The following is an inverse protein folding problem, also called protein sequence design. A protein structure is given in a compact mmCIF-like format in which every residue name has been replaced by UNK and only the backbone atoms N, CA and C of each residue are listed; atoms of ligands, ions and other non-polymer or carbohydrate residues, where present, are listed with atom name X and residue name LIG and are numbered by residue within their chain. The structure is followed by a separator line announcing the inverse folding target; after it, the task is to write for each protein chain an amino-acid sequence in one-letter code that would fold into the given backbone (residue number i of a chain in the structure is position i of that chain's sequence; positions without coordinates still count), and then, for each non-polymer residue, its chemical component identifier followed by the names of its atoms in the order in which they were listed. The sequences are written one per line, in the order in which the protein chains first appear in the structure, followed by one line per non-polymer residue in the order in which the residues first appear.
data_IF_396419468091
#
_entry.id   IF_396419468091
#
_cell.length_a   1.000
_cell.length_b   1.000
_cell.length_c   1.000
_cell.angle_alpha   90.00
_cell.angle_beta   90.00
_cell.angle_gamma   90.00
#
_symmetry.space_group_name_H-M   'P 1'
#
loop_
_entity.id
_entity.type
_entity.pdbx_description
1 polymer ?
#
# COMPACT_ATOMS: atom_id res chain seq x y z
N UNK A 1 3.82 6.73 33.22
CA UNK A 1 3.72 7.39 31.82
C UNK A 1 4.01 7.16 30.94
N UNK A 2 3.80 6.44 29.61
CA UNK A 2 4.44 6.49 28.02
C UNK A 2 4.56 7.82 27.73
N UNK A 3 5.99 7.82 27.19
CA UNK A 3 6.28 9.34 26.71
C UNK A 3 5.65 9.42 25.26
N UNK A 4 4.66 10.83 25.08
CA UNK A 4 4.78 10.93 23.42
C UNK A 4 5.57 10.70 22.87
N UNK A 5 5.88 10.03 21.31
CA UNK A 5 6.43 9.81 20.77
C UNK A 5 6.47 10.78 19.68
N UNK A 6 7.60 11.92 18.94
CA UNK A 6 7.50 12.20 17.83
C UNK A 6 6.69 11.08 17.02
N UNK A 7 6.64 12.30 15.71
CA UNK A 7 6.00 11.80 14.47
C UNK A 7 7.18 11.57 13.98
N UNK A 8 7.50 10.33 13.25
CA UNK A 8 8.54 10.10 12.63
C UNK A 8 8.28 9.65 10.98
N UNK A 9 8.49 10.12 9.83
CA UNK A 9 8.41 9.24 8.65
C UNK A 9 9.78 8.09 8.24
N UNK A 10 9.63 7.03 7.97
CA UNK A 10 10.33 6.23 7.25
C UNK A 10 11.01 6.83 6.20
N UNK A 11 11.58 6.96 5.72
CA UNK A 11 12.08 7.71 4.43
C UNK A 11 12.32 6.81 3.04
N UNK A 12 12.12 5.50 3.61
CA UNK A 12 12.64 4.60 3.01
C UNK A 12 11.47 4.09 1.93
N UNK A 13 10.09 3.80 2.81
CA UNK A 13 8.79 3.88 2.58
C UNK A 13 8.14 4.86 1.80
N UNK A 14 8.60 6.09 2.07
CA UNK A 14 8.34 7.38 1.32
C UNK A 14 8.42 7.44 -0.08
N UNK A 15 10.20 6.97 -0.04
CA UNK A 15 10.74 6.80 -1.46
C UNK A 15 9.88 5.64 -2.29
N UNK A 16 9.88 4.21 -1.61
CA UNK A 16 9.06 3.11 -2.29
C UNK A 16 7.57 3.98 -2.85
N UNK A 17 7.00 4.59 -2.03
CA UNK A 17 5.87 4.62 -2.57
C UNK A 17 5.63 6.15 -3.19
N UNK A 18 6.67 6.80 -3.34
CA UNK A 18 6.44 8.29 -4.13
C UNK A 18 6.98 7.42 -5.49
N UNK A 19 8.18 6.32 -5.81
CA UNK A 19 8.37 5.50 -6.92
C UNK A 19 7.53 4.64 -7.55
N UNK A 20 6.63 4.15 -6.79
CA UNK A 20 5.55 3.40 -7.37
C UNK A 20 4.18 4.58 -7.74
N UNK A 21 4.17 5.43 -7.04
CA UNK A 21 3.26 6.12 -7.69
C UNK A 21 3.56 6.97 -9.22
N UNK A 22 5.09 6.90 -9.50
CA UNK A 22 5.43 7.16 -10.78
C UNK A 22 5.60 6.47 -11.59
N UNK A 23 5.55 4.92 -11.41
CA UNK A 23 5.76 4.08 -12.19
C UNK A 23 4.13 3.78 -12.59
N UNK A 24 3.28 3.84 -11.82
CA UNK A 24 1.85 4.04 -12.11
C UNK A 24 1.33 5.14 -12.70
N UNK A 25 1.92 6.05 -12.48
CA UNK A 25 1.26 7.46 -13.48
C UNK A 25 1.61 7.08 -14.94
N UNK A 26 3.02 6.40 -15.02
CA UNK A 26 3.83 6.53 -16.03
C UNK A 26 2.92 5.46 -17.32
N UNK A 27 2.38 4.32 -16.41
CA UNK A 27 1.67 3.08 -16.94
C UNK A 27 0.29 3.93 -17.52
N UNK A 28 -0.43 4.84 -16.60
CA UNK A 28 -1.64 5.32 -17.07
C UNK A 28 -1.45 6.16 -18.47
N UNK A 29 0.22 6.93 -18.38
CA UNK A 29 -0.03 7.87 -19.35
C UNK A 29 0.04 6.82 -20.82
N UNK A 30 0.53 5.47 -20.67
CA UNK A 30 0.73 4.88 -22.04
C UNK A 30 -0.79 3.98 -21.88
N UNK A 31 -0.88 3.44 -21.11
CA UNK A 31 -2.44 2.50 -21.18
C UNK A 31 -3.34 3.19 -21.26
N UNK A 32 -4.00 4.13 -21.12
CA UNK A 32 -4.79 5.40 -21.61
C UNK A 32 -5.33 5.55 -22.78
N UNK A 33 -4.04 6.18 -23.14
CA UNK A 33 -4.06 6.32 -24.50
C UNK A 33 -4.01 4.87 -25.93
N UNK A 34 -3.51 3.90 -25.09
CA UNK A 34 -3.45 2.61 -25.92
C UNK A 34 -5.33 2.46 -25.88
N UNK A 35 -5.89 2.44 -24.94
CA UNK A 35 -7.06 2.03 -24.44
C UNK A 35 -8.14 2.58 -25.34
N UNK A 36 -7.78 4.14 -25.75
CA UNK A 36 -8.59 4.96 -26.58
C UNK A 36 -8.43 4.77 -27.89
N UNK A 37 -6.99 4.66 -28.50
CA UNK A 37 -6.88 4.07 -29.87
C UNK A 37 -7.57 2.49 -30.05
N UNK A 38 -7.73 1.86 -29.12
CA UNK A 38 -8.33 0.47 -29.95
C UNK A 38 -9.93 0.73 -29.77
N UNK A 39 -10.40 1.65 -28.66
CA UNK A 39 -11.85 2.13 -28.88
C UNK A 39 -12.13 2.58 -30.29
N UNK A 40 -11.00 3.29 -30.69
CA UNK A 40 -11.56 3.71 -31.99
C UNK A 40 -10.97 2.77 -33.33
N UNK A 41 -10.39 2.27 -33.16
CA UNK A 41 -10.24 0.71 -34.29
C UNK A 41 -12.17 -0.05 -33.71
N UNK A 42 -12.28 -0.46 -32.96
CA UNK A 42 -13.11 -1.23 -32.17
C UNK A 42 -14.76 -0.48 -32.68
N UNK A 43 -14.97 0.95 -32.90
CA UNK A 43 -15.79 1.59 -32.99
C UNK A 43 -15.84 1.75 -34.82
N UNK A 44 -14.44 1.96 -35.47
CA UNK A 44 -14.84 2.49 -37.16
C UNK A 44 -14.25 1.19 -37.83
N UNK A 45 -13.91 -0.29 -37.28
CA UNK A 45 -13.52 -1.15 -37.79
C UNK A 45 -14.07 -2.19 -38.41
N UNK A 46 -13.98 -2.92 -39.71
CA UNK A 46 -14.86 -3.78 -39.99
C UNK A 46 -15.60 -5.07 -39.63
N UNK A 47 -16.39 -5.74 -40.27
CA UNK A 47 -17.39 -6.47 -39.18
C UNK A 47 -16.65 -7.32 -38.29
N UNK A 48 -15.83 -8.08 -39.38
CA UNK A 48 -14.58 -8.89 -38.21
C UNK A 48 -13.42 -8.41 -37.16
N UNK A 49 -12.89 -7.29 -37.70
CA UNK A 49 -12.18 -6.54 -36.59
C UNK A 49 -12.87 -6.27 -35.67
N UNK A 50 -14.17 -5.89 -35.25
CA UNK A 50 -14.84 -5.03 -34.39
C UNK A 50 -14.40 -6.17 -32.91
N UNK A 51 -14.93 -7.09 -32.96
CA UNK A 51 -15.05 -8.43 -31.78
C UNK A 51 -13.79 -8.36 -31.41
N UNK A 52 -12.81 -8.15 -32.30
CA UNK A 52 -11.21 -8.46 -31.94
C UNK A 52 -10.22 -7.32 -31.07
N UNK A 53 -10.73 -5.73 -31.58
CA UNK A 53 -10.30 -4.68 -30.61
C UNK A 53 -11.14 -4.37 -29.67
N UNK A 54 -12.25 -5.01 -29.93
CA UNK A 54 -13.48 -4.56 -28.71
C UNK A 54 -12.88 -5.34 -27.55
N UNK A 55 -12.20 -6.97 -27.53
CA UNK A 55 -11.84 -7.85 -26.86
C UNK A 55 -10.51 -7.39 -26.32
N UNK A 56 -9.57 -6.56 -27.38
CA UNK A 56 -8.54 -6.41 -26.70
C UNK A 56 -8.18 -5.57 -26.21
N UNK A 57 -9.18 -3.87 -25.98
CA UNK A 57 -9.86 -2.96 -25.39
C UNK A 57 -10.01 -3.44 -24.11
N UNK A 58 -10.91 -4.52 -23.59
CA UNK A 58 -11.62 -5.03 -22.86
C UNK A 58 -10.34 -5.35 -21.74
N UNK A 59 -9.59 -6.18 -22.03
CA UNK A 59 -8.37 -6.71 -21.65
C UNK A 59 -7.41 -5.72 -20.87
N UNK A 60 -6.98 -4.69 -21.89
CA UNK A 60 -6.57 -3.60 -21.63
C UNK A 60 -7.16 -2.81 -20.34
N UNK A 61 -8.42 -2.28 -20.27
CA UNK A 61 -9.19 -1.92 -18.94
C UNK A 61 -9.34 -2.76 -17.99
N UNK A 62 -9.28 -4.19 -18.12
CA UNK A 62 -9.26 -4.95 -16.89
C UNK A 62 -7.81 -4.86 -16.18
N UNK A 63 -7.16 -5.33 -17.08
CA UNK A 63 -5.81 -5.03 -16.64
C UNK A 63 -5.61 -4.15 -15.60
N UNK A 64 -5.41 -2.72 -16.35
CA UNK A 64 -5.22 -1.80 -15.79
C UNK A 64 -6.15 -1.33 -14.42
N UNK A 65 -7.26 -1.97 -14.23
CA UNK A 65 -8.51 -1.74 -12.89
C UNK A 65 -7.75 -3.02 -12.48
N UNK A 66 -6.93 -4.33 -12.23
CA UNK A 66 -6.03 -4.78 -11.31
C UNK A 66 -5.19 -4.54 -11.15
N UNK A 67 -4.44 -3.33 -11.66
CA UNK A 67 -2.99 -2.86 -11.35
C UNK A 67 -3.30 -1.66 -10.22
N UNK A 68 -4.41 -0.81 -10.94
CA UNK A 68 -5.07 0.08 -10.23
C UNK A 68 -5.59 -0.02 -8.48
N UNK A 69 -6.41 -1.47 -8.42
CA UNK A 69 -6.68 -1.95 -7.49
C UNK A 69 -5.27 -2.33 -7.00
N UNK A 70 -5.28 -3.02 -7.05
CA UNK A 70 -3.07 -3.43 -6.33
C UNK A 70 -2.56 -2.18 -5.79
N UNK A 71 -2.31 -1.45 -6.56
CA UNK A 71 -1.68 -0.19 -6.61
C UNK A 71 -2.17 0.59 -5.31
N UNK A 72 -3.49 0.62 -4.96
CA UNK A 72 -4.14 1.38 -4.42
C UNK A 72 -4.05 1.19 -2.80
N UNK A 73 -4.82 -0.45 -3.04
CA UNK A 73 -5.05 -1.14 -1.23
C UNK A 73 -3.46 -1.58 -0.91
N UNK A 74 -2.48 -1.75 -1.51
CA UNK A 74 -1.11 -2.40 -1.73
C UNK A 74 -0.15 -1.08 -0.77
N UNK A 75 0.05 -0.10 -1.83
CA UNK A 75 0.65 1.04 -1.97
C UNK A 75 0.09 2.37 -1.23
N UNK A 76 -0.64 2.62 -1.77
CA UNK A 76 -0.84 3.60 -1.45
C UNK A 76 -1.69 4.21 0.12
N UNK A 77 -2.83 2.57 0.28
CA UNK A 77 -3.23 3.06 1.67
C UNK A 77 -2.81 1.70 2.75
N UNK A 78 -1.73 0.78 1.80
CA UNK A 78 -1.43 -0.08 2.74
C UNK A 78 -0.02 0.34 3.39
N UNK A 79 0.55 0.64 2.79
CA UNK A 79 1.92 1.12 2.93
C UNK A 79 2.05 2.48 4.60
N UNK A 80 2.43 1.65 5.64
CA UNK A 80 2.42 2.60 6.49
C UNK A 80 4.10 3.49 6.00
N UNK A 81 3.84 5.06 5.91
CA UNK A 81 5.25 6.00 5.70
C UNK A 81 5.38 6.75 7.31
N UNK A 82 4.77 6.38 8.20
CA UNK A 82 5.19 7.05 9.76
C UNK A 82 3.96 6.76 10.60
N UNK A 83 4.70 6.50 11.81
CA UNK A 83 3.85 6.39 12.97
C UNK A 83 3.97 7.28 14.08
N UNK A 84 2.65 8.14 14.60
CA UNK A 84 2.13 8.69 16.04
C UNK A 84 2.26 8.11 16.91
N UNK A 85 2.17 7.60 18.74
CA UNK A 85 1.72 7.08 18.62
C UNK A 85 1.86 8.24 20.45
N UNK A 86 0.44 8.17 20.85
CA UNK A 86 0.08 8.62 22.09
C UNK A 86 -0.21 7.95 23.29
N UNK A 87 -0.52 8.42 24.55
CA UNK A 87 -0.90 7.14 25.37
C UNK A 87 -2.27 6.45 24.98
N UNK A 88 -2.92 6.95 24.35
CA UNK A 88 -4.48 6.17 24.22
C UNK A 88 -4.62 5.39 22.34
N UNK A 89 -4.05 6.67 21.68
CA UNK A 89 -4.01 6.45 20.25
C UNK A 89 -3.11 6.64 19.20
N UNK A 90 -3.20 5.14 18.72
CA UNK A 90 -2.06 5.40 17.46
C UNK A 90 -2.39 5.78 16.34
N UNK A 91 -1.85 6.48 15.70
CA UNK A 91 -2.12 7.38 14.10
C UNK A 91 -0.97 6.75 12.95
N UNK A 92 -1.64 5.90 12.30
CA UNK A 92 -0.47 5.57 11.06
C UNK A 92 -0.54 6.25 10.09
N UNK A 93 0.38 6.62 9.16
CA UNK A 93 0.19 7.80 8.36
C UNK A 93 0.64 6.89 7.13
N UNK A 94 -0.48 7.00 6.00
CA UNK A 94 -0.34 6.02 4.54
C UNK A 94 -0.11 7.47 3.72
N UNK A 95 0.28 6.99 2.48
CA UNK A 95 0.38 8.46 1.55
C UNK A 95 -1.14 8.81 1.36
N UNK A 96 -2.47 8.12 1.43
CA UNK A 96 -3.13 9.04 1.14
C UNK A 96 -4.09 9.33 2.35
N UNK A 97 -4.03 8.43 3.43
CA UNK A 97 -5.21 8.76 4.90
C UNK A 97 -3.98 8.78 5.83
N UNK A 98 -4.24 9.00 7.01
CA UNK A 98 -4.01 8.63 8.24
C UNK A 98 -5.18 8.05 9.27
N UNK A 99 -4.70 6.78 9.32
CA UNK A 99 -5.69 5.92 10.19
C UNK A 99 -5.69 5.89 11.71
N UNK A 100 -6.58 6.03 12.85
CA UNK A 100 -6.73 6.44 13.75
C UNK A 100 -7.02 4.09 14.86
N UNK A 101 -6.13 4.23 15.87
CA UNK A 101 -6.43 3.16 16.23
C UNK A 101 -6.34 3.00 17.53
N UNK A 102 -6.65 2.26 18.88
CA UNK A 102 -6.48 2.42 19.90
C UNK A 102 -5.38 1.69 20.06
N UNK A 103 -4.42 2.56 20.84
CA UNK A 103 -2.96 1.59 20.78
C UNK A 103 -3.06 0.33 21.89
N UNK A 104 -3.61 -0.04 22.67
CA UNK A 104 -4.30 -1.37 23.51
C UNK A 104 -5.40 -2.39 22.84
N UNK A 105 -5.89 -2.10 21.98
CA UNK A 105 -7.02 -3.24 21.50
C UNK A 105 -6.88 -3.34 19.97
N UNK A 106 -6.45 -1.55 19.35
CA UNK A 106 -6.37 -1.54 18.39
C UNK A 106 -5.82 -2.62 17.23
N UNK A 107 -4.59 -2.82 17.65
CA UNK A 107 -4.02 -3.91 17.08
C UNK A 107 -4.31 -5.43 17.27
N UNK A 108 -4.53 -6.38 16.36
CA UNK A 108 -5.21 -7.35 16.72
C UNK A 108 -4.28 -8.62 16.67
N UNK A 109 -3.19 -8.66 15.31
CA UNK A 109 -2.05 -9.09 15.38
C UNK A 109 -1.06 -8.72 14.18
N UNK A 110 0.25 -9.19 14.31
CA UNK A 110 1.44 -8.89 13.83
C UNK A 110 2.25 -9.49 13.03
N UNK A 111 2.16 -9.94 11.76
CA UNK A 111 2.88 -11.31 11.22
C UNK A 111 4.48 -10.49 10.74
N UNK A 112 5.45 -11.33 11.46
CA UNK A 112 6.43 -10.82 10.69
C UNK A 112 7.18 -11.96 9.20
N UNK A 113 7.18 -10.99 8.64
CA UNK A 113 8.14 -11.39 7.15
C UNK A 113 9.88 -11.41 7.16
N UNK A 114 10.29 -11.62 6.71
CA UNK A 114 12.04 -11.63 5.94
C UNK A 114 12.01 -9.62 6.02
N UNK A 115 11.12 -9.47 5.30
CA UNK A 115 11.14 -7.90 4.48
C UNK A 115 10.04 -7.12 5.49
N UNK A 116 9.33 -7.16 6.13
CA UNK A 116 8.49 -6.21 6.60
C UNK A 116 7.48 -7.09 7.73
N UNK A 117 6.65 -6.00 8.17
CA UNK A 117 5.64 -6.85 9.46
C UNK A 117 4.34 -6.10 8.97
N UNK A 118 3.26 -7.07 8.66
CA UNK A 118 2.07 -6.84 8.52
C UNK A 118 0.95 -6.77 9.93
N UNK A 119 0.72 -5.79 10.20
CA UNK A 119 0.07 -5.80 11.42
C UNK A 119 -1.92 -5.66 10.87
N UNK A 120 -2.37 -5.79 11.83
CA UNK A 120 -4.10 -5.90 11.64
C UNK A 120 -4.37 -5.41 12.72
N UNK A 121 -5.09 -4.35 11.94
CA UNK A 121 -5.87 -3.30 13.24
C UNK A 121 -7.50 -3.72 12.87
N UNK A 122 -8.08 -3.78 13.90
CA UNK A 122 -9.50 -4.05 14.12
C UNK A 122 -10.08 -2.75 14.65
N UNK A 123 -11.46 -2.14 14.32
CA UNK A 123 -12.33 -1.40 14.87
C UNK A 123 -13.55 -2.15 14.90
N UNK A 124 -14.48 -1.73 15.46
CA UNK A 124 -16.17 -2.12 15.93
C UNK A 124 -16.60 -2.72 14.63
N UNK A 125 -16.44 -1.99 13.46
CA UNK A 125 -16.96 -2.49 11.90
C UNK A 125 -15.77 -2.12 10.76
N UNK A 126 -14.43 -2.36 11.28
CA UNK A 126 -13.44 -2.99 10.15
C UNK A 126 -12.31 -3.37 10.58
N UNK A 127 -11.91 -4.14 9.56
CA UNK A 127 -10.47 -4.99 9.67
C UNK A 127 -9.48 -4.60 8.62
N UNK A 128 -8.20 -3.75 9.00
CA UNK A 128 -7.62 -3.15 8.32
C UNK A 128 -5.94 -3.68 8.07
N UNK A 129 -5.76 -4.19 7.32
CA UNK A 129 -4.34 -4.59 6.97
C UNK A 129 -2.76 -3.54 6.75
N UNK A 130 -2.08 -3.53 7.90
CA UNK A 130 -0.85 -2.53 6.97
C UNK A 130 0.47 -3.16 7.16
N UNK A 131 1.04 -2.51 5.99
CA UNK A 131 2.45 -2.96 5.70
C UNK A 131 3.56 -2.08 6.34
N UNK A 132 4.57 -2.22 7.48
CA UNK A 132 5.31 -1.85 7.66
C UNK A 132 6.69 -2.00 7.19
N UNK A 133 7.53 -1.62 6.43
CA UNK A 133 9.00 -1.74 5.71
C UNK A 133 9.83 -2.03 6.71
N UNK A 134 10.85 -3.48 7.08
CA UNK A 134 11.47 -3.34 7.94
C UNK A 134 12.41 -2.97 6.23
N UNK A 135 12.33 -3.43 5.70
CA UNK A 135 13.43 -3.06 4.41
C UNK A 135 12.47 -2.62 3.36
N UNK A 136 12.00 -1.40 2.90
CA UNK A 136 11.72 -0.72 1.52
C UNK A 136 12.06 -1.43 0.53
N UNK A 137 11.48 -2.24 -0.75
CA UNK A 137 12.18 -2.04 -1.81
C UNK A 137 12.59 -0.74 -2.73
N UNK A 138 13.70 -0.32 -3.07
CA UNK A 138 14.32 0.30 -3.94
C UNK A 138 15.08 1.36 -3.20
N UNK A 139 14.99 0.96 -1.50
CA UNK A 139 15.67 1.70 -0.65
C UNK A 139 16.80 1.72 -0.04
N UNK A 140 18.08 2.46 0.89
CA UNK A 140 18.90 2.13 0.77
C UNK A 140 18.82 1.73 2.13
N UNK A 141 19.70 0.90 3.35
CA UNK A 141 19.90 0.23 4.71
C UNK A 141 19.93 1.63 5.57
N UNK A 142 20.45 2.88 4.80
CA UNK A 142 20.53 4.27 5.31
C UNK A 142 19.03 4.42 5.29
N UNK A 143 18.37 4.51 4.59
CA UNK A 143 16.79 5.47 4.93
C UNK A 143 16.26 4.51 5.92
N UNK A 144 15.95 5.62 6.80
CA UNK A 144 15.19 5.34 8.04
C UNK A 144 14.12 4.13 7.90
N UNK A 145 13.76 2.71 8.73
CA UNK A 145 12.56 1.59 8.62
C UNK A 145 12.22 1.47 9.55
N UNK A 146 11.35 0.60 9.72
CA UNK A 146 10.52 0.12 10.63
C UNK A 146 11.13 -1.15 11.73
N UNK A 147 11.37 -1.50 12.93
CA UNK A 147 12.08 -1.73 13.34
C UNK A 147 11.08 -2.62 14.79
N UNK A 148 11.60 -3.59 15.17
CA UNK A 148 10.40 -4.55 15.81
C UNK A 148 9.89 -2.96 17.43
N UNK A 149 11.38 -2.46 17.76
CA UNK A 149 10.61 -1.11 18.67
C UNK A 149 9.56 -0.29 18.10
N UNK A 150 9.88 0.12 16.97
CA UNK A 150 8.62 0.90 16.58
C UNK A 150 7.11 0.23 16.48
N UNK A 151 6.69 -1.10 16.45
CA UNK A 151 5.63 -1.99 16.46
C UNK A 151 5.11 -2.34 17.80
N UNK A 152 6.16 -2.68 19.06
CA UNK A 152 6.57 -2.71 20.48
C UNK A 152 5.86 -1.73 21.04
N UNK A 153 5.55 -0.54 20.47
CA UNK A 153 4.89 0.70 20.61
C UNK A 153 3.17 0.54 21.31
N UNK A 154 2.84 -0.39 20.09
CA UNK A 154 1.22 -0.61 19.74
C UNK A 154 0.77 -1.65 20.11
N UNK A 155 1.64 -2.84 19.83
CA UNK A 155 1.68 -4.22 19.99
C UNK A 155 2.21 -4.81 21.18
N UNK A 156 2.25 -5.62 22.35
CA UNK A 156 2.67 -5.99 23.22
C UNK A 156 2.99 -7.32 23.08
N UNK A 157 2.36 -8.02 22.14
CA UNK A 157 3.00 -9.42 21.94
C UNK A 157 3.96 -9.78 20.93
N UNK A 158 4.68 -11.14 21.41
CA UNK A 158 5.92 -11.06 20.00
C UNK A 158 4.99 -11.05 18.78
N UNK A 159 5.61 -10.55 17.78
CA UNK A 159 4.98 -10.98 16.33
C UNK A 159 5.69 -12.34 15.95
N UNK A 160 4.42 -12.84 15.19
CA UNK A 160 4.42 -14.22 14.70
C UNK A 160 5.16 -14.21 13.78
N UNK A 161 6.72 -15.04 14.04
CA UNK A 161 7.42 -15.27 13.01
C UNK A 161 6.58 -16.40 11.87
N UNK A 162 6.42 -15.45 10.96
CA UNK A 162 6.03 -16.79 9.48
C UNK A 162 7.29 -16.83 8.55
N UNK A 163 7.64 -17.93 8.81
CA UNK A 163 8.86 -18.59 7.50
C UNK A 163 8.08 -18.62 6.45
N UNK A 164 8.30 -17.68 5.31
CA UNK A 164 8.32 -17.56 4.32
C UNK A 164 9.15 -18.34 3.16
#
# INVERSE_FOLDING_TARGET
MKKETPYFYKQGAVKYVRLMRKLFTALSCVALPVFMVLLVFAFNGTALGKPIFFSAAAVVLIGYFIAYGFYTMRVSLGTVLGIETTNEVVHLHTARKTYTYDVRMGCVGVKEHRNRFVAVFRTQDSRDSFTFYKHAPFSSFSDGQFSSGDISRFFSALPEDVQE
#
